data_IF_546027510981
#
_entry.id   IF_546027510981
#
_cell.length_a   1.000
_cell.length_b   1.000
_cell.length_c   1.000
_cell.angle_alpha   90.00
_cell.angle_beta   90.00
_cell.angle_gamma   90.00
#
_symmetry.space_group_name_H-M   'P 1'
#
loop_
_entity.id
_entity.type
_entity.pdbx_description
1 polymer ?
#
# COMPACT_ATOMS: atom_id res chain seq x y z
N UNK A 1 6.05 -20.25 94.62
CA UNK A 1 4.95 -21.35 93.65
C UNK A 1 6.04 -20.43 92.54
N UNK A 2 6.70 -21.28 91.34
CA UNK A 2 6.08 -22.07 90.14
C UNK A 2 6.74 -23.63 90.22
N UNK A 3 6.53 -24.39 90.19
CA UNK A 3 7.35 -25.67 89.36
C UNK A 3 7.71 -25.81 87.75
N UNK A 4 8.86 -26.14 87.68
CA UNK A 4 9.39 -27.34 86.72
C UNK A 4 8.19 -28.20 86.30
N UNK A 5 8.68 -28.26 84.65
CA UNK A 5 8.10 -29.62 83.43
C UNK A 5 7.53 -28.76 82.45
N UNK A 6 7.65 -29.89 81.66
CA UNK A 6 8.40 -30.81 81.02
C UNK A 6 8.35 -30.74 79.48
N UNK A 7 9.35 -31.16 78.62
CA UNK A 7 9.47 -31.62 77.31
C UNK A 7 9.45 -32.88 76.74
N UNK A 8 8.29 -32.98 76.10
CA UNK A 8 7.74 -34.63 75.46
C UNK A 8 7.64 -34.66 73.55
N UNK A 9 8.52 -35.46 73.92
CA UNK A 9 8.96 -36.13 72.57
C UNK A 9 7.39 -36.14 71.42
N UNK A 10 7.39 -35.62 70.34
CA UNK A 10 6.86 -35.92 69.34
C UNK A 10 7.02 -36.78 68.10
N UNK A 11 6.55 -38.33 68.27
CA UNK A 11 6.67 -39.29 67.32
C UNK A 11 6.17 -39.32 65.83
N UNK A 12 6.97 -39.17 64.76
CA UNK A 12 6.38 -39.08 64.19
C UNK A 12 6.12 -40.51 63.34
N UNK A 13 5.08 -40.83 62.91
CA UNK A 13 4.31 -42.03 62.65
C UNK A 13 4.84 -42.13 61.21
N UNK A 14 6.03 -43.86 61.11
CA UNK A 14 6.55 -43.92 59.97
C UNK A 14 5.83 -44.32 58.73
N UNK A 15 4.22 -44.32 58.95
CA UNK A 15 3.55 -44.52 57.52
C UNK A 15 3.66 -43.45 56.65
N UNK A 16 3.94 -42.86 56.50
CA UNK A 16 4.12 -41.60 55.29
C UNK A 16 5.22 -42.38 54.19
N UNK A 17 5.89 -43.02 55.08
CA UNK A 17 7.32 -43.07 53.71
C UNK A 17 7.11 -44.28 52.88
N UNK A 18 5.95 -44.95 53.30
CA UNK A 18 5.93 -46.08 52.19
C UNK A 18 4.84 -46.00 51.34
N UNK A 19 4.23 -45.10 51.28
CA UNK A 19 3.03 -44.42 50.35
C UNK A 19 4.31 -43.38 49.20
N UNK A 20 5.05 -42.92 49.68
CA UNK A 20 6.12 -41.85 49.02
C UNK A 20 6.93 -42.80 48.42
N UNK A 21 6.95 -44.43 48.42
CA UNK A 21 7.72 -45.33 47.25
C UNK A 21 7.29 -45.83 46.42
N UNK A 22 5.80 -45.93 46.24
CA UNK A 22 5.05 -46.65 46.31
C UNK A 22 4.59 -46.01 44.45
N UNK A 23 4.90 -44.79 44.63
CA UNK A 23 4.29 -43.56 43.37
C UNK A 23 5.71 -43.02 42.88
N UNK A 24 6.37 -43.62 43.47
CA UNK A 24 7.59 -43.21 42.08
C UNK A 24 8.02 -44.59 41.18
N UNK A 25 7.36 -45.87 41.30
CA UNK A 25 7.73 -47.03 40.14
C UNK A 25 7.15 -46.47 39.28
N UNK A 26 5.95 -46.12 39.11
CA UNK A 26 5.19 -45.89 37.52
C UNK A 26 6.11 -45.24 36.47
N UNK A 27 6.69 -44.13 36.49
CA UNK A 27 7.70 -43.08 35.32
C UNK A 27 8.62 -44.21 34.37
N UNK A 28 8.64 -45.12 34.22
CA UNK A 28 9.85 -46.04 33.89
C UNK A 28 9.39 -46.26 32.20
N UNK A 29 8.84 -46.36 31.69
CA UNK A 29 7.95 -47.19 30.44
C UNK A 29 7.31 -46.50 29.31
N UNK A 30 7.77 -45.79 29.62
CA UNK A 30 7.19 -44.71 28.27
C UNK A 30 8.16 -43.99 27.07
N UNK A 31 9.16 -44.75 26.34
CA UNK A 31 9.45 -44.78 25.50
C UNK A 31 8.74 -43.81 24.77
N UNK A 32 9.11 -42.74 24.17
CA UNK A 32 8.15 -41.64 22.76
C UNK A 32 8.89 -42.27 21.97
N UNK A 33 7.41 -42.59 20.49
CA UNK A 33 8.05 -42.51 19.50
C UNK A 33 8.99 -41.81 18.85
N UNK A 34 9.84 -42.10 18.63
CA UNK A 34 10.58 -41.30 17.16
C UNK A 34 10.42 -40.98 16.41
N UNK A 35 9.14 -40.39 16.24
CA UNK A 35 8.83 -39.47 15.27
C UNK A 35 9.71 -38.45 14.72
N UNK A 36 10.04 -38.97 13.25
CA UNK A 36 11.08 -38.26 12.23
C UNK A 36 10.60 -37.10 12.46
N UNK A 37 11.14 -36.14 12.80
CA UNK A 37 11.17 -34.63 12.80
C UNK A 37 11.45 -34.49 11.19
N UNK A 38 10.70 -34.70 10.18
CA UNK A 38 10.90 -33.98 8.81
C UNK A 38 10.67 -32.82 8.97
N UNK A 39 11.47 -31.69 8.80
CA UNK A 39 10.90 -30.33 9.08
C UNK A 39 9.85 -29.95 8.04
N UNK A 40 8.77 -29.45 8.53
CA UNK A 40 7.49 -29.37 7.72
C UNK A 40 8.21 -28.38 6.56
N UNK A 41 7.24 -28.85 5.59
CA UNK A 41 7.58 -28.44 4.47
C UNK A 41 7.28 -26.37 4.46
N UNK A 42 8.19 -26.09 3.76
CA UNK A 42 8.09 -24.51 3.71
C UNK A 42 7.06 -23.65 3.44
N UNK A 43 5.98 -23.24 4.37
CA UNK A 43 4.53 -22.97 4.31
C UNK A 43 4.59 -22.22 3.21
N UNK A 44 3.95 -22.99 2.04
CA UNK A 44 3.22 -21.90 1.29
C UNK A 44 2.68 -21.16 1.41
N UNK A 45 3.16 -19.86 0.89
CA UNK A 45 2.12 -18.64 1.08
C UNK A 45 0.33 -18.93 0.59
N UNK A 46 -0.43 -17.72 1.44
CA UNK A 46 -1.61 -18.32 0.52
C UNK A 46 -1.64 -18.11 -0.94
N UNK A 47 -2.50 -19.16 -1.07
CA UNK A 47 -2.38 -19.75 -2.72
C UNK A 47 -3.66 -19.18 -3.37
N UNK A 48 -4.47 -18.73 -2.80
CA UNK A 48 -5.90 -17.35 -3.08
C UNK A 48 -5.27 -16.59 -2.22
N UNK A 49 -5.98 -15.21 -2.79
CA UNK A 49 -6.49 -13.84 -2.09
C UNK A 49 -7.69 -13.92 -1.97
N UNK A 50 -8.88 -13.48 -1.20
CA UNK A 50 -9.66 -12.85 -1.19
C UNK A 50 -9.80 -11.17 -1.57
N UNK A 51 -10.37 -10.52 -2.61
CA UNK A 51 -10.29 -9.20 -2.50
C UNK A 51 -10.91 -8.58 -1.40
N UNK A 52 -10.37 -7.52 -0.41
CA UNK A 52 -10.86 -6.77 0.56
C UNK A 52 -11.15 -5.63 0.23
N UNK A 53 -11.91 -4.44 0.93
CA UNK A 53 -12.26 -3.48 0.58
C UNK A 53 -11.16 -2.71 0.76
N UNK A 54 -10.68 -1.62 -0.12
CA UNK A 54 -8.97 -1.07 -0.58
C UNK A 54 -8.27 -1.67 -1.05
N UNK A 55 -8.32 -3.05 -1.67
CA UNK A 55 -7.36 -3.56 -2.24
C UNK A 55 -7.79 -3.19 -4.08
N UNK A 56 -6.17 -3.11 -4.85
CA UNK A 56 -6.38 -2.61 -5.78
C UNK A 56 -5.50 -3.79 -6.39
N UNK A 57 -5.44 -4.45 -7.59
CA UNK A 57 -4.88 -5.57 -8.56
C UNK A 57 -3.63 -5.25 -8.93
N UNK A 58 -3.06 -3.92 -8.05
CA UNK A 58 -1.83 -3.71 -7.88
C UNK A 58 -0.98 -3.78 -6.16
N UNK A 59 -2.10 -3.57 -5.84
CA UNK A 59 -1.60 -3.82 -4.19
C UNK A 59 -1.29 -5.25 -3.66
N UNK A 60 -2.29 -6.08 -4.63
CA UNK A 60 -2.32 -7.64 -4.43
C UNK A 60 -1.37 -8.32 -5.37
N UNK A 61 -0.90 -7.61 -6.51
CA UNK A 61 0.33 -7.91 -6.98
C UNK A 61 1.47 -7.49 -6.09
N UNK A 62 1.97 -6.80 -5.76
CA UNK A 62 2.78 -5.77 -4.81
C UNK A 62 2.93 -6.76 -3.69
N UNK A 63 1.91 -7.17 -2.86
CA UNK A 63 1.78 -7.75 -1.53
C UNK A 63 2.65 -9.63 -1.90
N UNK A 64 2.15 -9.87 -3.34
CA UNK A 64 2.31 -11.36 -3.33
C UNK A 64 3.89 -11.39 -4.42
N UNK A 65 4.43 -10.32 -4.64
CA UNK A 65 5.80 -10.49 -5.44
C UNK A 65 5.70 -11.06 -6.95
N UNK A 66 4.45 -10.37 -7.43
CA UNK A 66 3.79 -10.77 -8.78
C UNK A 66 3.97 -9.54 -9.45
N UNK A 67 3.46 -9.78 -10.70
CA UNK A 67 2.75 -8.31 -11.53
C UNK A 67 1.57 -8.14 -11.76
N UNK A 68 0.91 -7.36 -12.07
CA UNK A 68 -0.47 -6.96 -12.31
C UNK A 68 -0.83 -7.90 -13.61
N UNK A 69 0.14 -7.69 -15.02
CA UNK A 69 -0.27 -8.69 -15.61
C UNK A 69 -0.32 -9.85 -15.50
N UNK A 70 0.56 -10.45 -15.00
CA UNK A 70 0.46 -12.09 -13.91
C UNK A 70 -0.36 -12.35 -13.68
N UNK A 71 -0.96 -12.02 -12.99
CA UNK A 71 -1.63 -12.01 -12.03
C UNK A 71 -3.38 -11.90 -12.69
N UNK A 72 -3.42 -10.52 -13.70
CA UNK A 72 -4.63 -10.38 -14.24
C UNK A 72 -4.38 -11.94 -15.43
N UNK A 73 -3.55 -12.28 -16.16
CA UNK A 73 -3.38 -13.43 -16.58
C UNK A 73 -3.92 -14.60 -15.79
N UNK A 74 -3.65 -14.94 -15.18
CA UNK A 74 -3.51 -15.68 -14.46
C UNK A 74 -5.62 -16.22 -13.70
N UNK A 75 -6.05 -15.21 -13.85
CA UNK A 75 -7.27 -14.56 -13.14
C UNK A 75 -8.07 -14.15 -13.88
N UNK A 76 -7.50 -14.26 -15.87
CA UNK A 76 -8.47 -13.98 -16.88
C UNK A 76 -9.41 -12.82 -16.98
N UNK A 77 -8.46 -11.76 -16.04
CA UNK A 77 -8.95 -10.65 -15.82
C UNK A 77 -8.74 -9.18 -17.22
N UNK A 78 -9.15 -8.64 -17.87
CA UNK A 78 -9.30 -7.72 -19.03
C UNK A 78 -9.01 -6.89 -18.59
N UNK A 79 -8.47 -5.49 -19.31
CA UNK A 79 -8.59 -4.07 -19.19
C UNK A 79 -9.97 -3.91 -19.14
N UNK A 80 -10.64 -2.71 -17.90
CA UNK A 80 -9.27 -1.96 -16.69
C UNK A 80 -9.41 -2.95 -15.90
N UNK A 81 -9.06 -4.07 -15.82
CA UNK A 81 -8.73 -4.97 -14.78
C UNK A 81 -9.38 -4.89 -12.92
N UNK A 82 -10.83 -4.61 -13.36
CA UNK A 82 -11.18 -4.58 -12.32
C UNK A 82 -11.27 -5.51 -11.43
N UNK A 83 -11.44 -5.62 -10.36
CA UNK A 83 -11.72 -6.69 -9.20
C UNK A 83 -12.95 -5.77 -8.14
N UNK A 84 -13.38 -6.89 -7.78
CA UNK A 84 -14.82 -6.36 -6.61
C UNK A 84 -14.29 -6.85 -5.05
N UNK A 85 -15.38 -6.31 -4.49
CA UNK A 85 -15.22 -7.26 -2.70
C UNK A 85 -15.24 -8.61 -3.23
N UNK A 86 -14.76 -9.15 -2.28
CA UNK A 86 -15.15 -10.98 -2.35
C UNK A 86 -14.57 -11.72 -3.30
N UNK A 87 -14.12 -11.02 -4.54
CA UNK A 87 -13.57 -11.95 -5.99
C UNK A 87 -12.67 -12.58 -4.98
N UNK A 88 -12.70 -14.24 -5.48
CA UNK A 88 -11.37 -14.69 -5.41
C UNK A 88 -10.17 -14.49 -6.45
N UNK A 89 -8.87 -14.14 -5.79
CA UNK A 89 -7.70 -14.42 -6.49
C UNK A 89 -6.85 -15.48 -6.67
N UNK A 90 -6.37 -16.17 -7.39
CA UNK A 90 -5.51 -17.20 -7.75
C UNK A 90 -4.11 -16.57 -7.55
N UNK A 91 -3.58 -17.18 -6.95
CA UNK A 91 -2.05 -16.38 -6.60
C UNK A 91 -0.99 -17.16 -7.61
N UNK A 92 -1.16 -19.09 -7.79
CA UNK A 92 -0.58 -19.19 -8.60
C UNK A 92 -1.00 -20.57 -9.52
N UNK A 93 -0.76 -21.15 -10.37
CA UNK A 93 -1.75 -21.65 -11.25
C UNK A 93 -2.38 -23.33 -10.28
N UNK A 94 -1.91 -23.66 -9.50
CA UNK A 94 -2.65 -25.19 -8.86
C UNK A 94 -4.23 -24.41 -7.88
N UNK A 95 -4.16 -23.33 -7.96
CA UNK A 95 -5.33 -22.37 -7.66
C UNK A 95 -5.95 -21.68 -8.43
N UNK A 96 -5.43 -21.61 -9.19
CA UNK A 96 -6.54 -21.33 -10.66
C UNK A 96 -7.03 -22.15 -11.42
N UNK A 97 -6.43 -23.40 -11.07
CA UNK A 97 -7.11 -24.98 -11.46
C UNK A 97 -7.92 -25.07 -10.91
N UNK A 98 -7.87 -24.62 -9.62
CA UNK A 98 -8.87 -24.91 -8.08
C UNK A 98 -10.08 -24.37 -8.01
N UNK A 99 -10.07 -23.03 -8.61
CA UNK A 99 -10.98 -22.13 -8.98
C UNK A 99 -11.34 -22.65 -9.95
N UNK A 100 -11.72 -23.43 -10.94
CA UNK A 100 -12.28 -24.26 -12.12
C UNK A 100 -11.96 -23.12 -13.12
N UNK A 101 -10.61 -22.37 -13.35
CA UNK A 101 -9.94 -21.21 -13.97
C UNK A 101 -9.32 -22.11 -14.61
N UNK A 102 -9.85 -22.52 -15.83
CA UNK A 102 -9.54 -23.87 -17.69
C UNK A 102 -7.90 -22.60 -18.10
N UNK A 103 -7.10 -23.04 -18.36
CA UNK A 103 -5.99 -21.71 -19.21
C UNK A 103 -6.95 -21.70 -20.64
N UNK A 104 -6.52 -19.73 -20.22
CA UNK A 104 -7.53 -19.36 -21.56
C UNK A 104 -6.28 -19.88 -23.13
N UNK A 105 -7.17 -20.83 -24.01
CA UNK A 105 -6.75 -21.67 -24.77
C UNK A 105 -7.36 -20.74 -25.93
N UNK A 106 -6.79 -19.36 -26.13
CA UNK A 106 -7.62 -19.03 -27.33
C UNK A 106 -7.80 -17.36 -27.54
N UNK A 107 -7.33 -16.44 -28.86
CA UNK A 107 -7.65 -15.08 -28.54
C UNK A 107 -9.20 -14.99 -28.21
N UNK A 108 -9.58 -13.42 -26.72
CA UNK A 108 -10.24 -13.13 -26.44
C UNK A 108 -10.90 -12.86 -28.47
N UNK A 109 -11.62 -13.25 -28.73
CA UNK A 109 -12.87 -11.65 -29.72
C UNK A 109 -12.69 -10.79 -29.42
N UNK A 110 -12.48 -9.76 -29.58
CA UNK A 110 -13.01 -8.52 -29.23
C UNK A 110 -14.38 -8.64 -30.06
N UNK A 111 -15.18 -8.64 -29.39
CA UNK A 111 -16.62 -8.43 -30.02
C UNK A 111 -16.51 -6.71 -30.02
N UNK A 112 -16.21 -6.08 -30.95
CA UNK A 112 -15.85 -4.17 -31.21
C UNK A 112 -17.44 -4.29 -31.28
N UNK A 113 -18.33 -4.12 -30.22
CA UNK A 113 -19.68 -3.17 -30.22
C UNK A 113 -19.64 -1.80 -30.89
N UNK A 114 -19.93 -1.50 -31.78
CA UNK A 114 -20.28 0.12 -32.55
C UNK A 114 -20.84 0.86 -31.85
N UNK A 115 -19.73 1.94 -31.97
CA UNK A 115 -20.11 3.05 -31.78
C UNK A 115 -21.86 3.69 -31.78
N UNK A 116 -22.77 3.21 -30.51
CA UNK A 116 -24.11 4.06 -30.81
C UNK A 116 -23.95 5.74 -30.75
N UNK A 117 -24.54 6.38 -32.25
CA UNK A 117 -24.41 7.62 -32.45
C UNK A 117 -25.19 8.33 -31.29
N UNK A 118 -24.58 9.70 -31.01
CA UNK A 118 -24.40 10.72 -29.93
C UNK A 118 -25.70 11.38 -30.53
N UNK A 119 -26.61 11.66 -29.73
CA UNK A 119 -27.82 12.76 -29.57
C UNK A 119 -27.14 14.00 -29.83
N UNK A 120 -26.86 15.21 -30.88
CA UNK A 120 -26.19 16.30 -30.80
C UNK A 120 -27.52 17.02 -30.21
N UNK A 121 -27.25 17.76 -29.19
CA UNK A 121 -27.79 18.88 -28.74
C UNK A 121 -28.03 19.89 -29.35
N UNK A 122 -29.22 20.54 -30.04
CA UNK A 122 -29.36 21.73 -30.63
C UNK A 122 -30.02 22.64 -29.92
N UNK A 123 -29.25 23.79 -30.11
CA UNK A 123 -29.31 25.22 -29.07
C UNK A 123 -30.67 25.57 -29.39
N UNK A 124 -31.11 26.08 -28.69
CA UNK A 124 -32.36 27.63 -28.96
C UNK A 124 -33.64 27.61 -27.79
N UNK A 125 -34.03 28.73 -27.46
CA UNK A 125 -34.11 29.26 -26.21
C UNK A 125 -35.86 29.51 -26.13
N UNK A 126 -36.33 29.38 -24.67
CA UNK A 126 -37.16 30.46 -24.35
C UNK A 126 -37.47 30.00 -22.39
N UNK A 127 -37.86 31.47 -21.87
CA UNK A 127 -38.34 31.97 -20.89
C UNK A 127 -38.70 30.71 -19.44
N UNK A 128 -38.15 32.11 -18.18
CA UNK A 128 -38.19 31.27 -16.85
C UNK A 128 -39.63 31.73 -16.93
N UNK A 129 -40.36 30.85 -15.74
CA UNK A 129 -40.22 31.92 -14.28
C UNK A 129 -39.87 31.07 -13.00
N UNK A 130 -39.43 31.71 -12.34
CA UNK A 130 -38.80 31.41 -10.85
C UNK A 130 -39.81 31.14 -9.69
N UNK A 131 -40.26 30.39 -9.05
CA UNK A 131 -41.50 30.63 -7.84
C UNK A 131 -40.32 31.43 -6.61
N UNK A 132 -41.19 32.22 -5.77
CA UNK A 132 -40.85 34.00 -5.17
C UNK A 132 -40.17 33.07 -3.53
N UNK A 133 -39.06 33.92 -3.63
CA UNK A 133 -38.15 34.08 -2.13
C UNK A 133 -38.95 34.75 -1.39
N UNK A 134 -39.19 34.37 0.06
CA UNK A 134 -39.97 34.89 1.27
C UNK A 134 -38.70 35.92 1.80
N UNK A 135 -39.25 36.93 1.70
CA UNK A 135 -38.51 37.97 2.54
C UNK A 135 -38.45 38.70 4.74
N UNK A 136 -37.57 38.74 4.53
CA UNK A 136 -37.29 39.32 6.06
C UNK A 136 -35.49 39.56 6.47
N UNK A 137 -35.31 40.63 7.57
CA UNK A 137 -34.72 41.73 6.56
C UNK A 137 -33.35 41.74 7.14
N UNK A 138 -32.67 42.77 6.63
CA UNK A 138 -30.94 43.34 6.98
C UNK A 138 -31.59 44.46 7.66
N UNK A 139 -31.14 44.47 8.67
CA UNK A 139 -30.86 45.85 9.51
C UNK A 139 -29.71 46.67 9.00
N UNK A 140 -29.45 47.75 8.89
CA UNK A 140 -28.74 49.06 8.34
C UNK A 140 -27.63 49.31 9.29
N UNK A 141 -26.50 49.48 8.89
CA UNK A 141 -25.74 50.29 8.87
C UNK A 141 -24.56 51.25 7.67
N UNK A 142 -24.16 52.65 8.46
CA UNK A 142 -24.31 53.95 7.37
C UNK A 142 -23.58 53.76 6.85
N UNK A 143 -23.95 54.56 5.57
CA UNK A 143 -22.77 54.69 3.94
C UNK A 143 -21.47 56.27 5.01
N UNK A 144 -20.50 55.49 4.36
CA UNK A 144 -19.54 56.34 4.04
C UNK A 144 -19.21 56.69 2.26
N UNK A 145 -18.76 58.50 2.45
CA UNK A 145 -18.54 58.87 1.50
C UNK A 145 -17.71 58.51 0.48
N UNK A 146 -17.18 58.93 -0.85
CA UNK A 146 -16.27 57.97 -1.51
C UNK A 146 -15.44 58.43 -2.03
N UNK A 147 -14.08 58.02 -1.85
CA UNK A 147 -12.90 58.48 -1.99
C UNK A 147 -12.61 58.47 -3.14
N UNK A 148 -11.23 59.29 -4.26
CA UNK A 148 -11.25 59.84 -5.21
C UNK A 148 -10.45 58.19 -6.04
N UNK A 149 -10.81 58.01 -7.42
CA UNK A 149 -10.57 57.33 -8.06
C UNK A 149 -8.30 56.68 -7.91
N UNK A 150 -8.28 55.59 -7.81
CA UNK A 150 -7.06 55.25 -7.83
C UNK A 150 -6.72 54.91 -9.70
N UNK A 151 -5.61 55.17 -9.78
CA UNK A 151 -4.92 55.13 -11.25
C UNK A 151 -5.31 53.22 -11.60
N UNK A 152 -5.41 53.28 -12.86
CA UNK A 152 -5.89 51.99 -13.36
C UNK A 152 -4.66 51.05 -13.06
N UNK A 153 -4.45 50.18 -12.26
CA UNK A 153 -3.52 48.50 -11.70
C UNK A 153 -3.65 48.01 -13.10
N UNK A 154 -2.34 47.49 -13.99
CA UNK A 154 -2.29 46.35 -14.80
C UNK A 154 -3.46 45.10 -14.75
N UNK A 155 -4.72 44.89 -15.71
CA UNK A 155 -5.41 44.02 -15.16
C UNK A 155 -4.51 42.70 -15.04
N UNK A 156 -4.73 42.11 -13.60
CA UNK A 156 -4.44 40.58 -13.71
C UNK A 156 -5.64 39.92 -14.42
N UNK A 157 -4.87 39.47 -15.79
CA UNK A 157 -5.29 38.17 -15.97
C UNK A 157 -6.19 36.79 -14.95
N UNK A 158 -7.71 36.98 -15.25
CA UNK A 158 -7.81 35.01 -14.17
C UNK A 158 -6.90 34.45 -14.45
N UNK A 159 -6.67 33.67 -13.64
CA UNK A 159 -5.83 32.41 -13.91
C UNK A 159 -6.39 31.42 -14.83
N UNK A 160 -5.70 31.48 -15.75
CA UNK A 160 -5.84 30.90 -17.00
C UNK A 160 -6.78 29.05 -16.23
N UNK A 161 -7.54 28.57 -16.49
CA UNK A 161 -7.75 27.12 -15.93
C UNK A 161 -6.99 26.57 -16.81
N UNK A 162 -5.81 25.55 -15.68
CA UNK A 162 -5.47 24.69 -16.32
C UNK A 162 -5.91 23.62 -17.18
N UNK A 163 -5.76 23.97 -18.38
CA UNK A 163 -6.05 22.67 -19.36
C UNK A 163 -4.80 21.84 -19.37
N UNK A 164 -5.83 20.52 -19.18
CA UNK A 164 -4.97 18.99 -18.71
C UNK A 164 -3.68 18.72 -19.71
N UNK A 165 -2.29 19.23 -19.21
CA UNK A 165 -0.85 18.58 -19.93
C UNK A 165 -1.22 17.79 -20.97
N UNK A 166 -0.95 18.13 -22.39
CA UNK A 166 -0.90 16.46 -22.86
C UNK A 166 0.17 15.94 -22.38
N UNK A 167 -0.21 14.62 -22.28
CA UNK A 167 0.57 13.89 -21.36
C UNK A 167 1.88 13.08 -22.49
N UNK A 168 2.77 12.91 -22.07
CA UNK A 168 4.03 12.69 -22.89
C UNK A 168 3.46 11.25 -23.43
N UNK A 169 3.06 11.03 -24.78
CA UNK A 169 3.19 10.24 -25.42
C UNK A 169 3.68 8.83 -25.30
N UNK A 170 3.00 7.50 -25.34
CA UNK A 170 3.53 6.41 -25.39
C UNK A 170 4.57 6.72 -26.22
N UNK A 171 5.82 6.46 -25.78
CA UNK A 171 7.33 6.03 -26.53
C UNK A 171 8.39 6.07 -26.33
N UNK A 172 8.70 4.87 -25.89
CA UNK A 172 10.73 4.87 -25.68
C UNK A 172 10.96 4.37 -24.51
N UNK A 173 10.98 3.07 -24.26
CA UNK A 173 11.59 2.34 -22.60
C UNK A 173 12.63 2.58 -22.87
N UNK A 174 13.62 3.97 -22.68
CA UNK A 174 14.83 3.77 -22.17
C UNK A 174 15.82 5.22 -21.93
N UNK A 175 15.26 6.39 -21.46
CA UNK A 175 15.76 7.09 -21.06
C UNK A 175 15.97 8.47 -20.03
N UNK A 176 15.35 7.67 -19.22
CA UNK A 176 15.27 8.52 -17.78
C UNK A 176 16.15 7.71 -16.49
N UNK A 177 16.81 8.55 -16.12
CA UNK A 177 17.65 8.51 -15.03
C UNK A 177 16.87 8.56 -13.67
N UNK A 178 16.81 7.83 -12.43
CA UNK A 178 16.58 7.70 -11.49
C UNK A 178 17.16 8.69 -10.44
N UNK A 179 16.25 9.63 -9.55
CA UNK A 179 16.70 10.34 -8.89
C UNK A 179 16.38 9.78 -7.40
N UNK A 180 17.28 10.37 -6.29
CA UNK A 180 16.94 10.22 -4.71
C UNK A 180 15.66 10.41 -4.21
N UNK A 181 14.74 10.15 -3.96
CA UNK A 181 13.32 10.25 -3.66
C UNK A 181 13.27 11.08 -2.25
N UNK A 182 14.82 11.04 -1.81
CA UNK A 182 14.62 12.17 -0.69
C UNK A 182 16.26 11.86 -0.19
N UNK A 183 16.35 13.12 0.82
CA UNK A 183 18.13 13.81 0.35
C UNK A 183 18.26 13.24 2.09
N UNK A 184 18.97 12.17 2.12
CA UNK A 184 19.19 11.29 3.65
C UNK A 184 20.19 10.41 3.67
N UNK A 185 20.50 9.78 4.96
CA UNK A 185 21.54 8.88 4.91
C UNK A 185 20.72 7.36 4.85
N UNK A 186 21.37 6.43 3.81
CA UNK A 186 20.64 5.12 4.07
C UNK A 186 20.67 4.30 5.57
N UNK A 187 19.71 3.91 6.25
CA UNK A 187 20.41 3.31 7.57
C UNK A 187 19.82 1.64 7.18
N UNK A 188 19.64 1.06 6.75
CA UNK A 188 19.23 -0.55 5.68
C UNK A 188 19.39 -0.12 4.63
N UNK A 189 20.41 -1.36 4.03
CA UNK A 189 20.76 -1.69 2.62
C UNK A 189 19.60 -2.93 2.25
N UNK A 190 19.47 -3.13 0.91
CA UNK A 190 18.58 -4.05 0.49
C UNK A 190 19.84 -5.73 0.44
N UNK A 191 18.51 -6.18 0.64
CA UNK A 191 19.46 -7.91 1.11
C UNK A 191 19.11 -8.97 -0.28
N UNK A 192 20.20 -9.03 -0.60
CA UNK A 192 20.22 -10.31 -1.88
C UNK A 192 19.10 -11.60 -1.88
N UNK A 193 18.90 -11.53 -0.29
CA UNK A 193 18.10 -13.01 0.27
C UNK A 193 16.85 -12.52 -0.07
N UNK A 194 16.53 -11.26 -0.28
CA UNK A 194 14.82 -10.84 0.05
C UNK A 194 14.56 -10.76 1.34
N UNK A 195 14.99 -11.27 2.15
CA UNK A 195 14.54 -10.91 3.06
C UNK A 195 14.01 -9.08 3.66
N UNK A 196 14.67 -8.35 2.79
CA UNK A 196 15.03 -7.05 3.05
C UNK A 196 14.38 -6.40 1.33
N UNK A 197 13.26 -5.81 1.13
CA UNK A 197 13.28 -6.05 -0.36
C UNK A 197 13.43 -4.23 -0.93
N UNK A 198 13.82 -3.40 0.10
CA UNK A 198 14.38 -2.23 -0.51
C UNK A 198 15.19 -1.51 0.63
N UNK A 199 15.58 -0.54 0.42
CA UNK A 199 16.36 0.60 1.32
C UNK A 199 15.60 1.75 2.46
N UNK A 200 16.14 1.80 3.55
CA UNK A 200 15.63 2.94 4.56
C UNK A 200 16.39 3.98 3.89
N UNK A 201 15.62 5.22 4.02
CA UNK A 201 16.54 6.71 3.98
C UNK A 201 15.94 7.05 4.91
N UNK A 202 16.86 7.42 5.84
CA UNK A 202 16.83 8.11 7.12
C UNK A 202 16.93 9.48 6.68
N UNK A 203 15.99 10.57 7.60
CA UNK A 203 15.85 12.31 6.88
C UNK A 203 14.61 12.36 7.68
N UNK A 204 14.80 13.41 7.65
CA UNK A 204 14.01 14.61 9.03
C UNK A 204 12.78 14.16 8.91
N UNK A 205 11.56 14.04 9.80
CA UNK A 205 10.50 14.16 9.51
C UNK A 205 9.80 15.30 9.05
N UNK A 206 8.60 15.42 8.06
CA UNK A 206 8.58 16.39 6.87
C UNK A 206 9.01 16.43 5.97
N UNK A 207 10.01 16.30 5.78
CA UNK A 207 10.74 16.18 4.44
C UNK A 207 10.07 15.75 3.32
N UNK A 208 10.00 16.31 2.14
CA UNK A 208 9.46 16.32 0.91
C UNK A 208 10.05 15.02 0.55
N UNK A 209 9.05 13.93 0.41
CA UNK A 209 9.59 13.13 -1.06
C UNK A 209 9.02 12.88 -1.97
N UNK A 210 9.71 13.10 -3.19
CA UNK A 210 9.70 13.22 -4.19
C UNK A 210 9.84 11.84 -5.13
N UNK A 211 8.67 12.00 -6.46
CA UNK A 211 9.20 10.58 -7.43
C UNK A 211 10.82 10.83 -8.20
N UNK A 212 11.22 9.13 -7.67
CA UNK A 212 12.21 8.91 -8.30
C UNK A 212 12.43 9.03 -9.72
N UNK A 213 11.45 8.61 -10.52
CA UNK A 213 11.34 8.89 -11.98
C UNK A 213 9.76 8.99 -12.07
N UNK A 214 9.53 9.82 -13.56
CA UNK A 214 8.68 9.94 -14.11
C UNK A 214 7.05 8.63 -14.62
N UNK A 215 6.14 8.91 -14.01
CA UNK A 215 4.98 7.88 -13.88
C UNK A 215 3.64 7.88 -13.71
N UNK A 216 2.97 6.87 -13.08
CA UNK A 216 1.63 7.20 -12.56
C UNK A 216 1.38 6.36 -11.33
N UNK A 217 0.73 6.70 -10.81
CA UNK A 217 0.40 6.20 -9.26
C UNK A 217 -0.53 5.43 -9.03
N UNK A 218 -0.25 4.49 -8.78
CA UNK A 218 -1.20 3.05 -8.64
C UNK A 218 -1.65 2.78 -7.78
N UNK A 219 -0.97 3.83 -6.86
CA UNK A 219 -1.55 2.91 -5.58
C UNK A 219 -1.06 4.47 -4.50
N UNK A 220 -2.26 4.25 -3.53
CA UNK A 220 -1.91 5.82 -2.55
C UNK A 220 -3.12 5.37 -1.11
N UNK A 221 -2.44 4.84 -0.43
CA UNK A 221 -2.92 4.52 1.23
C UNK A 221 -2.38 3.64 2.08
N UNK A 222 -3.10 3.44 2.90
CA UNK A 222 -2.72 2.51 4.13
C UNK A 222 -3.27 0.95 4.00
N UNK A 223 -3.93 0.55 3.05
CA UNK A 223 -4.50 -1.03 3.55
C UNK A 223 -3.05 -2.07 3.12
N UNK A 224 -1.45 -1.63 2.95
CA UNK A 224 -0.85 -2.87 2.90
C UNK A 224 -0.04 -2.75 4.12
N UNK A 225 0.09 -3.72 5.02
CA UNK A 225 0.20 -3.99 6.33
C UNK A 225 1.60 -4.77 6.11
N UNK A 226 2.41 -3.23 6.79
CA UNK A 226 3.58 -3.21 6.92
C UNK A 226 4.47 -1.70 6.92
N UNK A 227 4.06 -1.67 5.30
CA UNK A 227 4.18 -0.38 4.76
C UNK A 227 3.93 1.13 5.51
N UNK A 228 2.80 1.06 6.26
CA UNK A 228 2.24 2.44 6.75
C UNK A 228 0.90 3.15 5.09
N UNK A 229 1.50 4.45 5.75
CA UNK A 229 1.07 5.29 4.25
C UNK A 229 1.84 5.27 3.02
N UNK A 230 1.52 4.34 2.03
CA UNK A 230 2.58 3.36 1.19
C UNK A 230 1.65 4.02 -0.51
N UNK A 231 2.57 5.15 -1.81
CA UNK A 231 2.46 5.19 -2.85
C UNK A 231 3.10 4.41 -3.19
N UNK A 232 2.57 3.48 -4.41
CA UNK A 232 3.16 2.83 -5.31
C UNK A 232 2.99 3.85 -6.69
N UNK A 233 4.24 4.36 -7.25
CA UNK A 233 4.29 4.61 -8.85
C UNK A 233 4.64 3.66 -9.67
N UNK A 234 3.87 3.21 -10.70
CA UNK A 234 3.99 2.39 -12.22
C UNK A 234 5.00 3.62 -12.95
N UNK A 235 6.02 3.04 -13.68
CA UNK A 235 6.91 4.05 -14.27
C UNK A 235 6.92 3.29 -15.76
N UNK A 236 6.29 2.04 -15.85
CA UNK A 236 6.53 1.67 -17.33
C UNK A 236 5.91 -0.05 -16.85
N UNK A 237 5.90 -1.01 -17.85
CA UNK A 237 5.64 -1.98 -18.19
C UNK A 237 6.51 -2.81 -17.30
N UNK A 238 7.62 -2.53 -16.66
CA UNK A 238 8.51 -3.24 -16.49
C UNK A 238 9.19 -2.51 -14.80
N UNK A 239 8.70 -1.33 -14.71
CA UNK A 239 9.49 -0.92 -13.35
C UNK A 239 8.19 0.04 -12.67
N UNK A 240 8.54 -1.07 -11.14
CA UNK A 240 7.65 -0.08 -10.02
C UNK A 240 8.58 0.56 -9.30
N UNK A 241 8.17 1.64 -8.30
CA UNK A 241 8.67 2.57 -7.02
C UNK A 241 7.64 2.08 -6.04
N UNK A 242 8.04 2.14 -4.69
CA UNK A 242 7.08 2.22 -3.69
C UNK A 242 7.88 3.32 -2.72
N UNK A 243 7.37 4.26 -1.78
CA UNK A 243 7.39 4.72 -1.11
C UNK A 243 6.72 4.91 0.13
N UNK A 244 7.03 4.37 0.90
CA UNK A 244 6.30 3.75 2.22
C UNK A 244 7.29 4.71 3.78
N UNK A 245 5.86 4.72 4.96
CA UNK A 245 6.05 5.45 6.27
C UNK A 245 6.23 6.94 5.76
N UNK A 246 5.51 7.59 4.55
CA UNK A 246 4.91 8.65 4.40
C UNK A 246 3.89 9.36 5.56
N UNK A 247 4.08 10.32 6.02
CA UNK A 247 3.72 11.44 7.07
C UNK A 247 2.03 11.85 6.37
N UNK A 248 2.48 11.97 5.05
CA UNK A 248 1.44 12.68 4.47
C UNK A 248 1.34 12.53 2.60
N UNK A 249 0.29 11.99 2.34
CA UNK A 249 0.49 11.90 0.81
C UNK A 249 -0.04 12.85 -0.10
N UNK A 250 0.80 13.89 -1.01
CA UNK A 250 0.55 14.80 -1.44
C UNK A 250 -0.16 14.33 -3.08
N UNK A 251 -0.48 12.80 -3.81
CA UNK A 251 -1.01 11.99 -4.56
C UNK A 251 -1.75 11.18 -4.36
N UNK A 252 -2.99 11.14 -5.58
CA UNK A 252 -4.10 10.20 -5.06
C UNK A 252 -3.66 9.19 -6.41
N UNK A 253 -4.37 8.12 -6.56
CA UNK A 253 -4.25 7.07 -7.06
C UNK A 253 -4.49 7.22 -8.75
N UNK A 254 -4.21 6.95 -9.73
CA UNK A 254 -4.12 7.57 -11.07
C UNK A 254 -3.58 9.06 -11.60
N UNK A 255 -3.06 9.32 -10.59
CA UNK A 255 -2.54 10.87 -10.88
C UNK A 255 -1.01 10.48 -11.78
N UNK A 256 -0.77 11.39 -12.43
CA UNK A 256 0.61 11.55 -13.31
C UNK A 256 1.78 12.50 -12.09
N UNK A 257 3.01 11.62 -12.28
CA UNK A 257 4.02 12.13 -11.44
C UNK A 257 5.18 12.42 -12.45
N UNK A 258 5.81 13.73 -12.51
CA UNK A 258 7.28 13.86 -13.27
C UNK A 258 8.24 13.53 -12.04
N UNK A 259 9.80 13.15 -12.58
CA UNK A 259 10.83 13.05 -11.87
C UNK A 259 10.52 14.42 -10.71
N UNK A 260 11.13 14.11 -9.52
CA UNK A 260 11.38 15.21 -8.48
C UNK A 260 9.92 15.50 -8.31
N UNK A 261 8.81 15.65 -8.59
CA UNK A 261 8.08 15.88 -8.20
C UNK A 261 7.85 15.77 -6.64
N UNK A 262 6.94 16.32 -5.60
CA UNK A 262 6.45 15.86 -4.63
C UNK A 262 5.32 15.14 -4.33
N UNK A 263 5.52 14.28 -4.32
CA UNK A 263 4.35 13.00 -3.32
C UNK A 263 3.95 12.62 -2.49
N UNK A 264 4.68 13.03 -1.35
CA UNK A 264 4.72 12.89 -0.08
C UNK A 264 5.52 13.75 1.27
N UNK A 265 5.49 13.53 1.89
CA UNK A 265 6.56 14.01 3.59
C UNK A 265 6.85 12.68 3.90
N UNK A 266 8.24 12.74 4.41
CA UNK A 266 8.64 11.30 5.13
C UNK A 266 7.66 11.47 6.26
N UNK A 267 7.23 10.42 7.29
CA UNK A 267 6.79 10.08 8.46
C UNK A 267 8.39 9.59 8.95
N UNK A 268 7.91 8.16 8.81
CA UNK A 268 8.33 7.35 9.75
C UNK A 268 7.54 6.39 10.33
N UNK A 269 7.83 5.53 11.49
CA UNK A 269 7.22 4.79 12.67
C UNK A 269 7.52 5.14 13.99
N UNK A 270 6.84 4.71 14.79
CA UNK A 270 6.98 5.51 16.50
C UNK A 270 8.61 4.42 16.91
N UNK A 271 9.08 3.61 16.18
CA UNK A 271 10.58 3.27 16.57
C UNK A 271 11.37 3.81 15.81
N UNK A 272 10.82 4.78 14.36
CA UNK A 272 12.09 4.90 13.40
C UNK A 272 11.19 6.51 12.89
N UNK A 273 11.52 7.24 13.55
CA UNK A 273 10.91 8.40 13.32
C UNK A 273 11.31 8.53 12.28
N UNK A 274 11.47 9.86 11.00
CA UNK A 274 11.92 10.02 9.91
C UNK A 274 12.94 9.20 8.47
N UNK A 275 12.13 7.97 9.02
CA UNK A 275 12.37 6.86 8.25
C UNK A 275 11.50 6.64 6.31
N UNK A 276 12.01 6.72 5.48
CA UNK A 276 11.32 6.57 4.70
C UNK A 276 11.70 4.96 3.91
N UNK A 277 10.95 4.06 3.87
CA UNK A 277 10.91 2.51 3.05
C UNK A 277 10.61 3.36 1.75
N UNK A 278 12.18 2.34 0.96
CA UNK A 278 11.79 2.95 -0.89
C UNK A 278 12.61 1.28 -1.24
N UNK A 279 11.71 0.93 -2.31
CA UNK A 279 11.80 0.15 -3.17
C UNK A 279 11.71 0.31 -4.30
N UNK A 280 12.36 -0.67 -5.31
CA UNK A 280 11.86 -0.59 -6.71
C UNK A 280 12.02 -2.06 -7.19
N UNK A 281 11.23 -2.35 -8.00
CA UNK A 281 10.41 -3.50 -8.42
C UNK A 281 11.16 -3.53 -9.83
N UNK A 282 11.70 -4.61 -10.42
CA UNK A 282 12.02 -4.73 -12.19
C UNK A 282 10.83 -5.78 -12.65
N UNK A 283 9.80 -6.30 -13.08
CA UNK A 283 8.91 -7.53 -13.18
C UNK A 283 8.34 -7.68 -12.65
N UNK A 284 8.00 -7.21 -11.36
CA UNK A 284 7.68 -7.85 -10.00
C UNK A 284 8.86 -8.42 -8.92
N UNK A 285 9.71 -8.02 -9.24
CA UNK A 285 10.92 -8.88 -8.48
C UNK A 285 11.52 -7.22 -8.22
N UNK A 286 11.91 -7.78 -6.44
CA UNK A 286 12.64 -6.40 -5.81
C UNK A 286 14.04 -6.68 -6.21
N UNK A 287 14.26 -4.96 -6.84
CA UNK A 287 15.98 -4.85 -7.03
C UNK A 287 16.84 -3.64 -6.00
N UNK A 288 17.66 -3.91 -6.05
CA UNK A 288 18.87 -2.95 -5.29
C UNK A 288 18.93 -1.30 -5.96
N UNK A 289 17.74 -0.76 -5.02
CA UNK A 289 17.84 0.58 -5.83
C UNK A 289 19.03 1.30 -5.75
N UNK A 290 19.92 1.40 -4.81
CA UNK A 290 21.48 1.75 -4.90
C UNK A 290 21.92 1.72 -6.21
N UNK A 291 21.63 0.46 -7.12
CA UNK A 291 22.49 -0.02 -8.29
C UNK A 291 21.79 1.35 -9.50
N UNK A 292 20.30 1.41 -8.96
CA UNK A 292 19.56 2.82 -10.24
C UNK A 292 20.27 4.17 -10.12
N UNK A 293 20.08 4.76 -8.71
CA UNK A 293 20.36 5.62 -8.40
C UNK A 293 21.70 6.21 -8.52
N UNK A 294 21.60 7.37 -8.71
CA UNK A 294 22.77 8.26 -9.09
C UNK A 294 23.48 7.86 -7.53
N UNK A 295 25.16 8.29 -7.67
CA UNK A 295 25.91 8.10 -6.63
C UNK A 295 25.32 9.37 -5.23
N UNK A 296 25.74 9.34 -4.49
CA UNK A 296 25.39 10.73 -3.61
C UNK A 296 26.80 11.06 -2.92
#
# INVERSE_FOLDING_TARGET
>A
MLRSRCLRNARVPWCGLVVCVLLLAACATQRAPVVSREPPPPERGPRVHEVARGDTLYAIAWRYDTTVEALAKLNHLGPPYLIRVGDRLALDADAARALGRKPASGPSAVVVAQPIATPQLTTGPAAAPAPPHQSSPHQSSPRQPPRPPAPPAPARQPPEAASPAPGPAAGGVSEWSWDWPVKGRVSRQFDSNRKFKGINIQSTPGTAVRAAAPGEVVYAGDGLRGYGQLIIVKHNAAYLSAYAHNRVMRVREGERVSRGQTIGEVGGDAANPGRLYFEIRKQGSPVDPTRLLPTQ
#
